data_IF_437918009550
#
_entry.id   IF_437918009550
#
_cell.length_a   1.000
_cell.length_b   1.000
_cell.length_c   1.000
_cell.angle_alpha   90.00
_cell.angle_beta   90.00
_cell.angle_gamma   90.00
#
_symmetry.space_group_name_H-M   'P 1'
#
loop_
_entity.id
_entity.type
_entity.pdbx_description
1 polymer ?
#
# COMPACT_ATOMS: atom_id res chain seq x y z
N UNK A 1 -10.41 39.44 1.85
CA UNK A 1 -9.14 38.81 1.99
C UNK A 1 -8.00 40.09 1.75
N UNK A 2 -7.41 39.93 2.78
CA UNK A 2 -6.10 40.76 2.64
C UNK A 2 -4.98 40.13 1.86
N UNK A 3 -4.39 40.54 1.30
CA UNK A 3 -2.81 40.03 0.21
C UNK A 3 -1.92 40.93 0.74
N UNK A 4 -0.90 40.20 1.01
CA UNK A 4 0.06 40.89 1.49
C UNK A 4 1.74 40.24 0.48
N UNK A 5 2.14 40.89 -0.22
CA UNK A 5 3.23 40.32 -1.03
C UNK A 5 4.47 40.84 -0.75
N UNK A 6 5.71 39.08 0.09
CA UNK A 6 6.94 39.75 0.45
C UNK A 6 7.96 39.34 -0.76
N UNK A 7 8.51 40.39 -1.53
CA UNK A 7 9.66 40.01 -2.36
C UNK A 7 11.21 40.33 -1.89
N UNK A 8 12.12 39.61 -2.54
CA UNK A 8 13.48 39.69 -2.07
C UNK A 8 14.02 41.56 -2.60
N UNK A 9 14.73 41.91 -1.66
CA UNK A 9 14.60 43.60 -2.58
C UNK A 9 15.77 43.55 -3.02
N UNK A 10 16.88 42.52 -2.88
CA UNK A 10 18.09 42.01 -4.06
C UNK A 10 17.77 40.94 -4.16
N UNK A 11 18.13 40.23 -5.25
CA UNK A 11 18.08 38.73 -5.71
C UNK A 11 19.24 38.27 -5.62
N UNK A 12 20.43 39.22 -5.62
CA UNK A 12 21.62 38.73 -5.71
C UNK A 12 22.63 38.77 -4.37
N UNK A 13 21.66 39.50 -3.47
CA UNK A 13 22.66 39.13 -2.16
C UNK A 13 22.45 38.13 -1.67
N UNK A 14 23.78 38.22 -0.83
CA UNK A 14 24.16 36.80 -0.18
C UNK A 14 22.73 35.99 1.06
N UNK A 15 22.45 37.97 2.14
CA UNK A 15 21.31 37.74 2.81
C UNK A 15 20.69 38.17 2.16
N UNK A 16 19.33 37.34 1.94
CA UNK A 16 18.23 37.64 1.11
C UNK A 16 17.11 38.35 2.47
N UNK A 17 17.12 39.24 2.27
CA UNK A 17 16.05 40.25 3.05
C UNK A 17 14.90 40.54 1.94
N UNK A 18 13.75 40.46 2.65
CA UNK A 18 12.01 40.45 2.37
C UNK A 18 11.71 41.59 2.71
N UNK A 19 11.01 42.70 1.17
CA UNK A 19 10.70 43.81 1.84
C UNK A 19 8.66 43.31 1.26
N UNK A 20 8.04 43.98 2.08
CA UNK A 20 6.44 44.18 1.37
C UNK A 20 6.59 44.88 -0.32
N UNK A 21 6.29 43.99 -1.22
CA UNK A 21 5.83 44.74 -2.18
C UNK A 21 4.78 45.68 -2.77
N UNK A 22 4.23 46.02 -3.26
CA UNK A 22 2.96 47.07 -4.25
C UNK A 22 2.41 46.17 -4.93
N UNK A 23 1.64 46.08 -5.05
CA UNK A 23 0.26 45.63 -5.85
C UNK A 23 1.08 45.55 -7.59
N UNK A 24 1.15 46.77 -8.16
CA UNK A 24 2.02 46.94 -9.43
C UNK A 24 3.40 46.28 -9.13
N UNK A 25 4.19 46.65 -8.20
CA UNK A 25 5.72 45.64 -8.25
C UNK A 25 5.42 44.42 -8.24
N UNK A 26 4.63 43.84 -8.01
CA UNK A 26 3.72 42.15 -7.69
C UNK A 26 3.73 41.97 -9.38
N UNK A 27 2.54 42.88 -9.90
CA UNK A 27 2.13 42.69 -11.62
C UNK A 27 3.44 42.61 -12.23
N UNK A 28 4.65 43.74 -12.32
CA UNK A 28 5.23 43.76 -12.94
C UNK A 28 6.51 42.49 -12.61
N UNK A 29 6.76 41.80 -11.61
CA UNK A 29 7.67 40.80 -11.79
C UNK A 29 6.17 39.46 -12.17
N UNK A 30 5.63 39.27 -12.10
CA UNK A 30 4.67 37.99 -12.48
C UNK A 30 4.90 38.33 -14.12
N UNK A 31 4.72 39.65 -14.89
CA UNK A 31 4.65 39.94 -15.85
C UNK A 31 6.41 39.12 -16.76
N UNK A 32 7.63 39.66 -16.20
CA UNK A 32 8.45 39.64 -16.35
C UNK A 32 8.88 37.87 -15.93
N UNK A 33 8.23 37.38 -15.03
CA UNK A 33 8.70 36.00 -14.77
C UNK A 33 8.19 35.10 -15.68
N UNK A 34 6.81 35.54 -16.69
CA UNK A 34 6.02 34.99 -18.00
C UNK A 34 7.22 34.49 -18.91
N UNK A 35 8.04 35.48 -19.37
CA UNK A 35 9.08 35.50 -20.07
C UNK A 35 10.74 35.18 -20.02
N UNK A 36 11.24 34.31 -18.52
CA UNK A 36 12.18 33.81 -18.17
C UNK A 36 11.64 32.09 -18.76
N UNK A 37 13.13 31.90 -18.78
CA UNK A 37 13.24 29.97 -18.75
C UNK A 37 13.21 30.06 -17.25
N UNK A 38 12.48 28.37 -16.87
CA UNK A 38 12.03 28.16 -15.22
C UNK A 38 13.16 28.18 -14.23
N UNK A 39 14.02 28.30 -14.49
CA UNK A 39 15.53 28.18 -13.93
C UNK A 39 15.54 29.90 -13.39
N UNK A 40 15.40 30.85 -13.61
CA UNK A 40 15.31 31.72 -13.76
C UNK A 40 14.02 32.75 -13.27
N UNK A 41 13.07 32.23 -12.73
CA UNK A 41 11.63 32.30 -12.22
C UNK A 41 12.24 32.62 -11.01
N UNK A 42 11.63 33.91 -10.75
CA UNK A 42 11.19 34.15 -9.50
C UNK A 42 10.32 33.03 -8.86
N UNK A 43 9.87 32.61 -7.39
CA UNK A 43 9.28 31.40 -7.05
C UNK A 43 8.29 31.80 -5.86
N UNK A 44 7.84 31.83 -5.56
CA UNK A 44 6.56 32.05 -4.51
C UNK A 44 6.19 31.24 -3.61
N UNK A 45 5.79 31.02 -2.35
CA UNK A 45 5.07 30.22 -1.82
C UNK A 45 4.02 31.07 -1.36
N UNK A 46 2.65 30.55 -1.33
CA UNK A 46 1.45 30.86 -0.66
C UNK A 46 1.44 30.87 1.09
N UNK A 47 0.60 30.97 1.86
CA UNK A 47 0.35 31.27 3.31
C UNK A 47 -0.25 31.97 3.38
N UNK A 48 -1.42 30.96 3.87
CA UNK A 48 -2.77 31.90 4.44
C UNK A 48 -3.16 31.63 6.00
N UNK A 49 -3.26 32.96 6.65
CA UNK A 49 -3.60 32.71 8.25
C UNK A 49 -5.12 33.05 8.22
N UNK A 50 -6.07 31.95 8.44
CA UNK A 50 -7.45 32.22 9.08
C UNK A 50 -8.13 32.51 9.85
N UNK A 51 -8.05 33.95 10.48
CA UNK A 51 -8.85 34.11 11.66
C UNK A 51 -10.51 33.95 11.33
N UNK A 52 -10.92 34.01 12.68
CA UNK A 52 -12.63 33.49 12.72
C UNK A 52 -13.42 34.47 12.03
N UNK A 53 -12.92 35.63 11.49
CA UNK A 53 -13.80 35.73 10.02
C UNK A 53 -13.21 36.95 9.19
N UNK A 54 -11.89 36.69 9.10
CA UNK A 54 -10.63 37.15 7.95
C UNK A 54 -9.48 35.99 7.52
N UNK A 55 -9.38 35.70 6.32
CA UNK A 55 -8.18 35.46 6.08
C UNK A 55 -7.71 36.10 5.34
N UNK A 56 -5.72 36.46 5.96
CA UNK A 56 -5.00 37.57 4.98
C UNK A 56 -4.00 36.08 4.86
N UNK A 57 -3.55 36.29 3.31
CA UNK A 57 -2.75 35.74 2.53
C UNK A 57 -1.58 36.40 2.12
N UNK A 58 -0.40 35.34 2.22
CA UNK A 58 1.25 36.12 1.90
C UNK A 58 1.57 34.99 0.64
N UNK A 59 2.32 35.93 -0.08
CA UNK A 59 2.55 35.36 -1.41
C UNK A 59 4.27 35.70 -0.77
N UNK A 60 5.15 34.73 -0.56
CA UNK A 60 6.54 34.49 0.10
C UNK A 60 6.98 34.83 -1.25
N UNK A 61 8.42 35.51 -1.41
CA UNK A 61 9.72 34.65 -2.66
C UNK A 61 10.36 33.90 -1.69
N UNK A 62 10.57 32.89 -2.32
CA UNK A 62 11.66 31.74 -1.53
C UNK A 62 12.70 31.16 -2.57
N UNK A 63 13.38 30.78 -1.67
CA UNK A 63 14.54 30.04 -2.81
C UNK A 63 14.08 28.81 -3.67
N UNK A 64 14.31 28.84 -4.74
CA UNK A 64 14.15 27.60 -5.67
C UNK A 64 14.24 25.87 -4.47
N UNK A 65 15.24 26.09 -4.04
CA UNK A 65 15.02 24.84 -2.93
C UNK A 65 13.78 24.73 -2.30
N UNK A 66 13.59 25.78 -1.39
CA UNK A 66 12.44 26.18 -0.53
C UNK A 66 11.12 25.59 -1.33
N UNK A 67 10.75 26.45 -2.51
CA UNK A 67 9.68 26.00 -3.43
C UNK A 67 9.65 25.37 -3.28
N UNK A 68 10.76 23.78 -3.77
CA UNK A 68 10.60 22.50 -4.53
C UNK A 68 10.01 21.61 -2.95
N UNK A 69 10.60 21.79 -2.29
CA UNK A 69 10.03 21.20 -0.48
C UNK A 69 8.31 21.83 -0.59
N UNK A 70 7.66 22.59 -0.80
CA UNK A 70 6.86 23.14 -0.04
C UNK A 70 5.93 22.98 -1.48
N UNK A 71 6.23 23.13 -2.93
CA UNK A 71 5.42 22.46 -4.01
C UNK A 71 5.19 21.13 -3.94
N UNK A 72 5.87 20.26 -3.66
CA UNK A 72 5.96 18.73 -3.31
C UNK A 72 4.74 18.36 -2.39
N UNK A 73 5.05 19.45 -1.00
CA UNK A 73 3.96 18.74 0.06
C UNK A 73 2.15 19.31 -0.52
N UNK A 74 2.48 20.42 -1.09
CA UNK A 74 1.04 21.24 -1.49
C UNK A 74 0.51 20.04 -2.63
N UNK A 75 1.25 19.82 -3.96
CA UNK A 75 0.49 19.42 -4.59
C UNK A 75 0.24 17.79 -3.65
N UNK A 76 0.80 17.40 -3.04
CA UNK A 76 0.34 16.03 -2.19
C UNK A 76 -1.06 16.04 -1.88
N UNK A 77 -0.71 17.54 -1.13
CA UNK A 77 -1.88 17.72 -0.34
C UNK A 77 -2.95 18.18 -0.88
N UNK A 78 -3.04 18.71 -1.86
CA UNK A 78 -3.83 18.97 -3.38
C UNK A 78 -4.39 17.36 -3.56
N UNK A 79 -3.86 16.34 -3.77
CA UNK A 79 -4.12 15.31 -4.64
C UNK A 79 -4.86 14.55 -3.61
N UNK A 80 -4.42 14.42 -2.16
CA UNK A 80 -5.30 14.49 -1.29
C UNK A 80 -6.54 14.48 -0.88
N UNK A 81 -6.81 16.00 -1.16
CA UNK A 81 -7.89 16.77 -0.80
C UNK A 81 -8.82 16.47 -2.19
N UNK A 82 -8.86 16.51 -3.48
CA UNK A 82 -9.33 16.01 -4.29
C UNK A 82 -9.80 14.92 -4.66
N UNK A 83 -8.73 13.80 -4.47
CA UNK A 83 -9.56 12.35 -3.77
C UNK A 83 -10.28 12.32 -2.75
N UNK A 84 -10.18 12.88 -1.89
CA UNK A 84 -11.03 12.91 -0.55
C UNK A 84 -12.07 13.56 -0.84
N UNK A 85 -12.34 14.63 -1.79
CA UNK A 85 -13.60 15.02 -2.50
C UNK A 85 -14.49 13.91 -3.42
N UNK A 86 -14.25 13.27 -3.92
CA UNK A 86 -14.65 12.31 -4.73
C UNK A 86 -14.94 10.93 -3.94
N UNK A 87 -14.42 10.50 -2.74
CA UNK A 87 -14.71 9.40 -1.63
C UNK A 87 -15.01 10.18 -0.36
N UNK A 88 -16.53 9.46 0.51
CA UNK A 88 -16.77 9.88 1.69
C UNK A 88 -16.33 8.57 2.51
N UNK A 89 -15.71 8.88 3.59
CA UNK A 89 -15.49 7.96 4.36
C UNK A 89 -16.74 7.69 5.49
N UNK A 90 -17.51 6.44 5.49
CA UNK A 90 -18.38 6.57 6.21
C UNK A 90 -18.28 4.97 7.71
N UNK A 91 -18.80 5.39 8.61
CA UNK A 91 -18.91 4.18 9.45
C UNK A 91 -19.00 2.90 9.05
N UNK A 92 -19.00 1.74 9.24
CA UNK A 92 -19.52 0.24 9.12
C UNK A 92 -21.13 0.30 10.20
N UNK A 93 -21.25 1.22 11.40
CA UNK A 93 -22.08 1.39 11.86
C UNK A 93 -23.03 1.99 11.46
N UNK A 94 -22.84 2.51 10.35
CA UNK A 94 -24.28 3.69 10.01
C UNK A 94 -25.16 2.81 9.34
N UNK A 95 -26.78 2.86 9.60
CA UNK A 95 -27.54 2.54 9.16
C UNK A 95 -28.01 2.66 7.25
N UNK A 96 -28.26 1.61 6.83
CA UNK A 96 -28.77 1.40 5.74
C UNK A 96 -30.05 1.19 5.63
N UNK A 97 -31.05 2.61 5.02
CA UNK A 97 -32.31 2.90 4.52
C UNK A 97 -32.69 2.11 3.34
N UNK A 98 -33.61 1.00 3.53
CA UNK A 98 -34.58 0.41 2.40
C UNK A 98 -34.15 -0.53 2.68
N UNK A 99 -32.98 -1.27 3.03
CA UNK A 99 -32.38 -2.71 2.94
C UNK A 99 -32.47 -3.03 4.08
N UNK A 100 -32.48 -4.60 3.72
CA UNK A 100 -32.69 -5.45 4.93
C UNK A 100 -31.86 -5.83 5.77
N UNK A 101 -30.91 -4.95 5.98
CA UNK A 101 -29.51 -5.18 6.87
C UNK A 101 -29.67 -4.03 7.92
N UNK A 102 -29.16 -4.05 9.03
CA UNK A 102 -28.95 -3.12 9.96
C UNK A 102 -27.92 -1.98 9.66
N UNK A 103 -26.68 -2.58 9.29
CA UNK A 103 -25.33 -1.84 8.92
C UNK A 103 -25.12 -1.50 8.03
N UNK A 104 -24.00 -0.66 7.41
CA UNK A 104 -23.06 -1.11 6.36
C UNK A 104 -22.14 -2.08 6.17
N UNK A 105 -21.88 -2.34 7.54
CA UNK A 105 -20.98 -3.70 7.64
C UNK A 105 -21.40 -4.91 7.21
N UNK A 106 -22.62 -5.30 7.27
CA UNK A 106 -23.28 -6.47 6.70
C UNK A 106 -23.56 -6.78 5.22
N UNK A 107 -23.32 -5.42 4.15
CA UNK A 107 -22.52 -5.76 2.94
C UNK A 107 -21.47 -5.98 2.55
N UNK A 108 -20.59 -5.73 3.38
CA UNK A 108 -18.99 -6.25 3.18
C UNK A 108 -18.83 -7.83 3.33
N UNK A 109 -18.29 -8.34 2.91
CA UNK A 109 -18.06 -9.99 2.72
C UNK A 109 -17.22 -10.23 3.10
N UNK A 110 -17.21 -10.93 4.27
CA UNK A 110 -15.82 -11.40 5.26
C UNK A 110 -14.52 -11.81 4.32
N UNK A 111 -15.44 -11.91 3.07
CA UNK A 111 -13.77 -13.03 2.19
C UNK A 111 -13.84 -14.18 2.36
N UNK A 112 -14.50 -15.08 3.04
CA UNK A 112 -14.63 -16.32 3.39
C UNK A 112 -15.51 -16.81 2.55
N UNK A 113 -14.84 -17.77 1.57
CA UNK A 113 -15.70 -18.76 0.32
C UNK A 113 -15.67 -20.05 1.30
N UNK A 114 -17.10 -20.40 2.01
CA UNK A 114 -17.23 -21.46 2.34
C UNK A 114 -16.94 -23.17 1.82
N UNK A 115 -17.08 -22.93 0.41
CA UNK A 115 -17.80 -23.69 -0.74
C UNK A 115 -16.12 -23.71 -1.01
N UNK A 116 -15.17 -22.79 -1.01
CA UNK A 116 -13.60 -23.01 -1.43
C UNK A 116 -12.58 -23.86 0.30
N UNK A 117 -13.24 -23.59 0.70
CA UNK A 117 -12.83 -24.60 2.46
C UNK A 117 -13.73 -25.63 2.76
N UNK A 118 -14.72 -26.02 2.02
CA UNK A 118 -15.25 -27.17 2.27
C UNK A 118 -14.60 -28.16 0.84
N UNK A 119 -14.71 -27.27 -0.11
CA UNK A 119 -13.12 -28.43 -1.55
C UNK A 119 -12.02 -28.64 -1.23
N UNK A 120 -11.09 -27.53 -0.54
CA UNK A 120 -9.97 -27.56 0.04
C UNK A 120 -10.04 -28.61 1.16
N UNK A 121 -10.74 -28.85 1.73
CA UNK A 121 -10.96 -30.19 3.48
C UNK A 121 -11.48 -31.96 2.12
N UNK A 122 -12.26 -31.34 1.70
CA UNK A 122 -12.82 -32.97 0.70
C UNK A 122 -11.47 -33.48 -0.15
N UNK A 123 -10.61 -32.47 -0.80
CA UNK A 123 -9.44 -33.17 -1.21
C UNK A 123 -8.52 -32.95 -0.37
N UNK A 124 -8.11 -32.39 0.65
CA UNK A 124 -7.40 -33.18 1.49
C UNK A 124 -7.46 -34.32 2.37
N UNK A 125 -8.67 -34.73 2.86
CA UNK A 125 -8.87 -36.08 2.96
C UNK A 125 -9.14 -36.95 2.06
N UNK A 126 -9.25 -36.81 0.86
CA UNK A 126 -9.11 -37.83 -0.58
C UNK A 126 -7.77 -38.26 -0.69
N UNK A 127 -6.92 -36.56 -0.74
CA UNK A 127 -5.18 -36.96 -0.94
C UNK A 127 -5.11 -38.11 0.53
N UNK A 128 -5.26 -37.41 1.63
CA UNK A 128 -4.52 -38.38 2.51
C UNK A 128 -5.58 -40.07 2.69
N UNK A 129 -6.63 -40.52 2.01
CA UNK A 129 -6.76 -41.99 1.44
C UNK A 129 -6.29 -42.75 0.67
N UNK A 130 -5.44 -41.82 -0.10
CA UNK A 130 -4.57 -42.22 -1.50
C UNK A 130 -3.36 -42.65 -0.93
N UNK A 131 -2.85 -41.70 -0.24
CA UNK A 131 -1.61 -41.68 0.03
C UNK A 131 -1.37 -42.84 1.33
N UNK A 132 -2.54 -43.05 2.34
CA UNK A 132 -2.98 -44.21 3.27
C UNK A 132 -2.20 -45.73 2.47
N UNK A 133 -3.18 -45.52 1.44
CA UNK A 133 -3.21 -46.93 0.67
C UNK A 133 -1.73 -46.82 0.18
N UNK A 134 -1.27 -45.66 -0.17
CA UNK A 134 -0.04 -45.90 -1.14
C UNK A 134 1.32 -46.41 -0.47
N UNK A 135 1.77 -45.71 0.71
CA UNK A 135 2.79 -46.45 1.72
C UNK A 135 2.14 -45.85 3.31
N UNK A 136 2.79 -46.55 4.60
CA UNK A 136 2.47 -46.10 5.58
C UNK A 136 3.02 -45.01 5.99
N UNK A 137 4.00 -44.54 5.70
CA UNK A 137 4.89 -42.71 5.88
C UNK A 137 4.00 -41.95 5.02
N UNK A 138 3.85 -42.07 4.27
CA UNK A 138 3.17 -40.99 3.39
C UNK A 138 1.87 -39.79 3.96
N UNK A 139 1.45 -40.34 4.76
CA UNK A 139 0.34 -39.13 5.68
C UNK A 139 1.39 -38.25 6.32
N UNK A 140 2.26 -39.08 7.40
CA UNK A 140 3.58 -38.04 8.09
C UNK A 140 4.47 -37.07 7.66
N UNK A 141 4.65 -37.68 5.70
CA UNK A 141 5.36 -36.83 5.00
C UNK A 141 4.62 -36.01 4.64
N UNK A 142 3.20 -35.76 4.59
CA UNK A 142 2.25 -34.58 3.70
C UNK A 142 2.06 -33.69 5.24
N UNK A 143 2.48 -34.33 6.45
CA UNK A 143 2.02 -33.54 7.72
C UNK A 143 3.88 -32.60 7.99
N UNK A 144 4.59 -33.25 7.35
CA UNK A 144 5.29 -32.46 7.67
C UNK A 144 6.01 -31.10 6.39
N UNK A 145 5.50 -31.50 5.30
CA UNK A 145 5.34 -30.42 4.73
C UNK A 145 3.91 -29.61 4.31
N UNK A 146 3.49 -29.44 5.20
CA UNK A 146 2.33 -28.73 5.73
C UNK A 146 2.48 -27.85 6.38
N UNK A 147 3.20 -28.70 7.94
CA UNK A 147 3.82 -28.15 9.09
C UNK A 147 4.97 -26.69 8.54
N UNK A 148 5.54 -26.61 7.63
CA UNK A 148 6.71 -26.05 7.48
C UNK A 148 8.11 -26.63 7.75
N UNK A 149 7.84 -27.66 8.59
CA UNK A 149 9.03 -28.05 9.12
C UNK A 149 9.86 -29.34 8.25
N UNK A 150 10.18 -28.70 7.23
CA UNK A 150 11.14 -29.20 5.93
C UNK A 150 12.29 -29.93 6.62
N UNK A 151 13.11 -29.04 7.13
CA UNK A 151 14.33 -28.80 8.08
C UNK A 151 14.42 -29.90 9.01
N UNK A 152 13.96 -29.95 9.59
CA UNK A 152 13.59 -31.46 10.85
C UNK A 152 13.16 -32.71 10.59
N UNK A 153 12.38 -32.55 8.95
CA UNK A 153 11.54 -33.61 8.49
C UNK A 153 12.59 -34.73 8.12
N UNK A 154 13.61 -34.64 7.69
CA UNK A 154 14.78 -35.92 7.49
C UNK A 154 15.51 -36.17 8.67
N UNK A 155 15.39 -35.46 9.90
CA UNK A 155 15.74 -35.93 10.89
C UNK A 155 14.84 -37.09 11.87
N UNK A 156 13.82 -36.71 11.61
CA UNK A 156 12.66 -37.24 12.50
C UNK A 156 12.27 -38.60 12.01
N UNK A 157 11.88 -38.63 10.45
CA UNK A 157 12.31 -40.11 9.69
C UNK A 157 12.79 -40.69 9.61
N UNK A 158 14.36 -40.06 10.08
CA UNK A 158 15.94 -41.11 10.18
C UNK A 158 15.21 -41.52 11.46
N UNK A 159 14.88 -40.99 12.66
CA UNK A 159 15.51 -41.26 13.75
C UNK A 159 14.12 -42.35 14.40
N UNK A 160 12.72 -41.82 13.42
CA UNK A 160 11.48 -42.96 13.41
C UNK A 160 11.54 -44.40 13.01
N UNK A 161 12.40 -44.27 11.65
CA UNK A 161 12.21 -45.55 10.75
C UNK A 161 13.67 -46.51 10.77
N UNK A 162 14.39 -45.84 11.59
CA UNK A 162 15.96 -46.13 11.77
C UNK A 162 16.71 -46.46 10.08
N UNK A 163 16.27 -45.18 9.51
CA UNK A 163 17.09 -45.32 8.03
C UNK A 163 17.61 -44.12 7.56
N UNK A 164 18.63 -44.22 6.55
CA UNK A 164 20.18 -43.66 6.60
C UNK A 164 19.14 -42.08 5.68
N UNK A 165 19.91 -41.10 5.78
CA UNK A 165 19.68 -39.85 5.23
C UNK A 165 19.34 -40.20 3.41
N UNK A 166 20.02 -40.88 2.55
CA UNK A 166 19.98 -41.62 1.53
C UNK A 166 18.68 -42.00 1.02
N UNK A 167 18.12 -42.65 2.11
CA UNK A 167 16.60 -43.96 1.56
C UNK A 167 15.67 -42.17 2.17
N UNK A 168 15.71 -41.77 3.03
CA UNK A 168 14.69 -40.25 3.40
C UNK A 168 14.60 -39.78 2.24
N UNK A 169 16.17 -39.31 1.15
CA UNK A 169 16.13 -38.13 -0.13
C UNK A 169 15.27 -39.17 -0.78
N UNK A 170 15.12 -40.28 -0.67
CA UNK A 170 14.53 -41.20 -2.10
C UNK A 170 13.14 -41.19 -2.09
N UNK A 171 12.50 -41.76 -0.69
CA UNK A 171 11.03 -41.46 0.07
C UNK A 171 10.70 -40.01 -0.22
N UNK A 172 11.07 -38.42 -0.37
CA UNK A 172 10.52 -37.24 -0.16
C UNK A 172 10.78 -37.14 -2.17
N UNK A 173 11.65 -37.73 -2.88
CA UNK A 173 11.43 -37.70 -3.89
C UNK A 173 10.31 -38.56 -4.74
N UNK A 174 10.28 -39.91 -4.15
CA UNK A 174 9.03 -40.37 -3.84
C UNK A 174 7.65 -39.86 -4.48
N UNK A 175 7.42 -39.39 -3.16
CA UNK A 175 6.35 -38.46 -2.41
C UNK A 175 6.22 -37.50 -3.26
N UNK A 176 6.81 -36.46 -3.70
CA UNK A 176 6.55 -35.14 -4.39
C UNK A 176 6.02 -35.92 -6.01
N UNK A 177 6.95 -36.42 -6.55
CA UNK A 177 5.92 -37.02 -7.51
C UNK A 177 4.82 -37.99 -7.64
N UNK A 178 4.21 -38.84 -6.43
CA UNK A 178 3.28 -38.95 -6.02
C UNK A 178 2.37 -38.01 -5.47
N UNK A 179 2.54 -36.83 -5.14
CA UNK A 179 1.36 -35.69 -5.31
C UNK A 179 1.12 -35.36 -6.37
N UNK A 180 2.19 -35.26 -7.43
CA UNK A 180 1.99 -34.59 -8.83
C UNK A 180 1.07 -35.59 -9.88
N UNK A 181 1.19 -37.10 -9.58
CA UNK A 181 0.25 -37.58 -10.22
C UNK A 181 -1.12 -37.44 -9.94
N UNK A 182 -0.99 -37.70 -8.65
CA UNK A 182 -2.39 -37.10 -7.85
C UNK A 182 -3.00 -35.69 -8.27
N UNK A 183 -2.25 -35.31 -8.56
CA UNK A 183 -3.00 -33.39 -8.40
C UNK A 183 -3.45 -33.93 -10.05
N UNK A 184 -2.32 -33.98 -10.94
CA UNK A 184 -2.85 -34.47 -12.44
C UNK A 184 -4.34 -35.08 -12.78
N UNK A 185 -4.24 -35.81 -11.97
CA UNK A 185 -5.55 -36.69 -12.04
C UNK A 185 -6.66 -36.72 -11.39
N UNK A 186 -6.66 -35.43 -10.84
CA UNK A 186 -7.67 -34.40 -10.12
C UNK A 186 -8.19 -33.50 -10.97
N UNK A 187 -7.77 -32.97 -11.89
CA UNK A 187 -7.55 -31.81 -13.07
C UNK A 187 -8.88 -32.78 -14.30
N UNK A 188 -8.94 -33.58 -14.51
CA UNK A 188 -9.76 -34.60 -15.45
C UNK A 188 -10.97 -35.05 -14.95
#
# INVERSE_FOLDING_TARGET
MKTTFLVYKDIHAENKELRVATHDEWDAIMKANKGLPTENRRRFIRDCITDSMQTDCMFIEVSPDEYRKWHAEHDKSERIRKTNSEYQTLSFDAPVEGADIDTLGECVPDGIDIEQISEDIMFLENLREKLRQWRPWANEMLDYYLSDNKVYCTQIIMSKYGITRRMVAKRKAAFVEKIKEIMKNNEE
#
